data_IF_987519561823
#
_entry.id   IF_987519561823
#
_cell.length_a   1.000
_cell.length_b   1.000
_cell.length_c   1.000
_cell.angle_alpha   90.00
_cell.angle_beta   90.00
_cell.angle_gamma   90.00
#
_symmetry.space_group_name_H-M   'P 1'
#
loop_
_entity.id
_entity.type
_entity.pdbx_description
1 polymer ?
#
# COMPACT_ATOMS: atom_id res chain seq x y z
N UNK A 1 -21.94 14.83 -5.60
CA UNK A 1 -21.21 13.91 -6.47
C UNK A 1 -20.59 13.03 -5.95
N UNK A 2 -20.61 12.21 -6.54
CA UNK A 2 -20.00 10.61 -6.06
C UNK A 2 -18.46 10.73 -5.98
N UNK A 3 -17.88 11.88 -6.58
CA UNK A 3 -16.76 11.23 -7.01
C UNK A 3 -16.32 12.79 -7.24
N UNK A 4 -15.60 13.46 -6.72
CA UNK A 4 -15.31 15.34 -7.00
C UNK A 4 -13.73 15.17 -7.60
N UNK A 5 -13.76 15.69 -8.64
CA UNK A 5 -12.68 16.05 -9.80
C UNK A 5 -12.05 14.65 -10.80
N UNK A 6 -11.09 15.35 -11.35
CA UNK A 6 -10.56 14.85 -12.49
C UNK A 6 -9.78 13.49 -11.79
N UNK A 7 -10.11 12.13 -12.12
CA UNK A 7 -8.85 11.11 -11.73
C UNK A 7 -10.41 10.10 -11.13
N UNK A 8 -9.73 8.87 -11.57
CA UNK A 8 -10.81 7.58 -11.56
C UNK A 8 -11.21 7.05 -10.04
N UNK A 9 -10.28 7.22 -9.02
CA UNK A 9 -11.14 6.94 -7.54
C UNK A 9 -10.83 7.41 -6.46
N UNK A 10 -12.18 8.32 -6.08
CA UNK A 10 -12.28 9.10 -5.20
C UNK A 10 -11.86 8.61 -3.51
N UNK A 11 -11.75 7.48 -2.84
CA UNK A 11 -11.72 6.62 -2.15
C UNK A 11 -10.48 5.61 -2.09
N UNK A 12 -10.59 4.58 -1.16
CA UNK A 12 -9.67 3.18 -1.22
C UNK A 12 -10.26 2.65 -1.68
N UNK A 13 -10.88 2.49 -2.74
CA UNK A 13 -11.42 1.14 -3.74
C UNK A 13 -10.25 0.50 -4.22
N UNK A 14 -10.47 -0.78 -5.35
CA UNK A 14 -9.61 -1.37 -6.20
C UNK A 14 -8.51 -0.40 -6.24
N UNK A 15 -8.42 0.22 -7.61
CA UNK A 15 -7.33 0.83 -7.91
C UNK A 15 -6.17 2.07 -6.83
N UNK A 16 -6.61 2.44 -6.08
CA UNK A 16 -6.22 3.35 -4.96
C UNK A 16 -5.29 2.49 -4.19
N UNK A 17 -6.50 1.34 -3.73
CA UNK A 17 -5.94 -0.11 -3.09
C UNK A 17 -4.32 -0.75 -3.57
N UNK A 18 -4.73 -0.71 -4.96
CA UNK A 18 -3.49 -1.85 -5.27
C UNK A 18 -2.53 -0.81 -6.08
N UNK A 19 -2.30 0.67 -5.94
CA UNK A 19 -1.26 1.40 -6.41
C UNK A 19 -0.77 1.89 -4.94
N UNK A 20 -1.33 1.82 -3.95
CA UNK A 20 -0.86 1.67 -2.30
C UNK A 20 0.06 0.29 -2.25
N UNK A 21 -0.55 -0.70 -2.35
CA UNK A 21 -0.16 -2.17 -2.40
C UNK A 21 1.12 -2.33 -3.45
N UNK A 22 1.35 -1.29 -4.32
CA UNK A 22 2.62 -1.56 -5.47
C UNK A 22 3.63 -1.09 -4.95
N UNK A 23 2.95 0.51 -4.12
CA UNK A 23 4.26 1.35 -3.05
C UNK A 23 4.71 0.64 -2.16
N UNK A 24 3.96 0.00 -1.37
CA UNK A 24 4.35 -1.05 -0.53
C UNK A 24 5.16 -1.72 -0.59
N UNK A 25 4.84 -2.34 -1.64
CA UNK A 25 6.01 -3.55 -2.53
C UNK A 25 7.31 -3.06 -2.32
N UNK A 26 7.32 -1.65 -2.84
CA UNK A 26 8.75 -1.34 -3.52
C UNK A 26 8.68 -1.24 -5.13
N UNK A 27 7.59 -1.78 -5.56
CA UNK A 27 7.38 -1.60 -7.20
C UNK A 27 7.18 -0.63 -7.43
N UNK A 28 7.06 0.84 -7.29
CA UNK A 28 6.94 1.92 -7.65
C UNK A 28 7.33 2.90 -7.16
N UNK A 29 7.61 4.31 -7.54
CA UNK A 29 8.57 5.23 -6.68
C UNK A 29 7.68 5.79 -6.01
N UNK A 30 8.23 5.69 -4.15
CA UNK A 30 7.74 6.58 -3.24
C UNK A 30 6.52 7.71 -3.50
N UNK A 31 5.69 8.05 -2.74
CA UNK A 31 4.20 8.81 -3.05
C UNK A 31 3.73 8.59 -4.34
N UNK A 32 4.12 7.88 -5.68
CA UNK A 32 3.60 7.66 -6.44
C UNK A 32 1.99 7.33 -6.96
N UNK A 33 1.93 6.20 -5.91
CA UNK A 33 0.49 5.90 -5.27
C UNK A 33 -0.65 7.24 -5.25
N UNK A 34 -0.20 8.25 -4.89
CA UNK A 34 -0.96 9.03 -3.80
C UNK A 34 -0.87 10.07 -5.02
N UNK A 35 -0.40 10.50 -6.00
CA UNK A 35 -0.88 11.55 -6.95
C UNK A 35 -2.37 12.14 -7.84
N UNK A 36 -2.27 13.45 -7.54
CA UNK A 36 -3.74 13.62 -8.53
C UNK A 36 -3.92 13.64 -9.79
N UNK A 37 -4.45 12.97 -10.51
CA UNK A 37 -4.26 12.52 -12.12
C UNK A 37 -3.88 13.64 -12.83
N UNK A 38 -4.24 15.04 -12.62
CA UNK A 38 -3.89 16.05 -13.55
C UNK A 38 -3.49 16.89 -12.49
N UNK A 39 -2.38 16.86 -11.64
CA UNK A 39 -1.56 17.68 -10.74
C UNK A 39 0.11 17.97 -11.24
N UNK A 40 0.46 18.93 -11.56
CA UNK A 40 2.04 19.27 -12.02
C UNK A 40 2.85 18.30 -11.51
N UNK A 41 2.41 17.86 -10.33
CA UNK A 41 3.38 16.42 -9.61
C UNK A 41 3.52 15.23 -9.77
N UNK A 42 2.03 14.86 -10.45
CA UNK A 42 1.98 13.60 -11.84
C UNK A 42 2.52 13.50 -12.98
N UNK A 43 3.48 14.49 -13.92
CA UNK A 43 3.81 14.95 -14.64
C UNK A 43 5.20 15.13 -13.94
N UNK A 44 5.76 15.38 -12.96
CA UNK A 44 7.30 14.94 -12.47
C UNK A 44 7.55 13.56 -12.70
N UNK A 45 6.27 12.77 -11.97
CA UNK A 45 6.61 11.52 -11.27
C UNK A 45 6.65 10.21 -12.54
N UNK A 46 5.65 10.52 -13.46
CA UNK A 46 6.04 10.05 -14.97
C UNK A 46 7.37 10.19 -15.49
N UNK A 47 8.15 11.06 -15.42
CA UNK A 47 9.17 11.52 -15.74
C UNK A 47 10.38 10.72 -14.95
N UNK A 48 10.48 11.09 -13.35
CA UNK A 48 10.80 10.28 -12.47
C UNK A 48 11.17 8.38 -12.79
N UNK A 49 9.75 7.66 -13.19
CA UNK A 49 9.47 6.85 -13.50
C UNK A 49 10.45 6.20 -14.73
N UNK A 50 10.12 7.09 -15.63
CA UNK A 50 11.37 6.57 -17.15
C UNK A 50 13.09 6.74 -16.71
N UNK A 51 13.03 7.74 -15.91
CA UNK A 51 14.24 7.60 -14.81
C UNK A 51 14.99 6.44 -14.29
N UNK A 52 13.92 5.73 -13.11
CA UNK A 52 13.89 4.85 -12.67
C UNK A 52 13.85 3.75 -13.20
N UNK A 53 13.53 3.47 -14.38
CA UNK A 53 13.19 1.91 -15.15
C UNK A 53 14.86 1.70 -16.01
N UNK A 54 15.31 3.24 -16.56
CA UNK A 54 16.38 2.95 -16.86
C UNK A 54 17.92 3.26 -16.02
N UNK A 55 17.19 3.15 -14.51
CA UNK A 55 18.46 3.07 -13.77
C UNK A 55 18.49 1.51 -13.28
N UNK A 56 17.19 1.00 -13.09
CA UNK A 56 17.26 -0.45 -12.93
C UNK A 56 17.48 -1.45 -13.98
N UNK A 57 17.93 -0.91 -15.39
CA UNK A 57 17.62 -1.68 -16.27
C UNK A 57 19.99 -1.90 -16.31
N UNK A 58 20.16 -0.47 -15.94
CA UNK A 58 21.70 0.19 -16.00
C UNK A 58 22.40 -0.92 -14.26
N UNK A 59 21.72 -1.37 -13.74
CA UNK A 59 22.22 -1.92 -12.26
C UNK A 59 21.78 -3.39 -12.13
N UNK A 60 21.08 -3.80 -13.66
CA UNK A 60 20.55 -5.37 -13.41
C UNK A 60 19.76 -5.32 -12.56
N UNK A 61 18.44 -4.55 -12.10
CA UNK A 61 17.36 -5.09 -11.40
C UNK A 61 16.40 -5.46 -12.04
N UNK A 62 15.76 -6.59 -11.68
CA UNK A 62 14.83 -7.50 -12.59
C UNK A 62 13.35 -7.26 -11.41
N UNK A 63 12.33 -7.42 -11.64
CA UNK A 63 11.06 -7.54 -11.03
C UNK A 63 10.93 -8.68 -9.93
N UNK A 64 11.72 -9.84 -10.80
CA UNK A 64 12.13 -10.87 -9.53
C UNK A 64 12.78 -10.96 -8.83
N UNK A 65 13.65 -9.65 -8.36
CA UNK A 65 14.60 -9.27 -7.27
C UNK A 65 13.92 -7.97 -6.32
N UNK A 66 13.22 -7.34 -6.64
CA UNK A 66 11.73 -6.66 -5.54
C UNK A 66 10.96 -7.46 -5.39
N UNK A 67 10.25 -8.18 -6.08
CA UNK A 67 9.24 -8.61 -5.58
C UNK A 67 9.48 -10.30 -4.61
N UNK A 68 9.41 -9.90 -3.31
CA UNK A 68 10.14 -11.38 -2.44
C UNK A 68 8.57 -11.23 -1.57
N UNK A 69 8.47 -12.39 -0.85
CA UNK A 69 7.09 -12.93 0.27
C UNK A 69 7.61 -11.56 1.47
N UNK A 70 8.17 -10.79 1.41
CA UNK A 70 8.49 -9.98 2.69
C UNK A 70 7.72 -8.38 2.26
N UNK A 71 8.27 -8.28 0.53
CA UNK A 71 7.85 -7.09 -0.12
C UNK A 71 5.94 -7.23 -0.40
N UNK A 72 5.40 -8.57 -0.28
CA UNK A 72 3.67 -8.68 -0.56
C UNK A 72 3.78 -8.47 0.59
N UNK A 73 4.18 -9.17 2.00
CA UNK A 73 3.35 -9.03 3.41
C UNK A 73 3.61 -7.70 3.43
N UNK A 74 4.66 -6.69 3.24
CA UNK A 74 4.48 -5.11 3.26
C UNK A 74 3.09 -4.75 2.43
N UNK A 75 2.28 -5.24 0.88
CA UNK A 75 1.82 -4.71 0.43
C UNK A 75 0.48 -5.42 1.08
N UNK A 76 0.28 -6.18 1.49
CA UNK A 76 -1.20 -6.86 2.74
C UNK A 76 -1.39 -5.92 3.70
N UNK A 77 -0.07 -5.50 4.84
CA UNK A 77 0.31 -4.77 5.67
C UNK A 77 -0.43 -3.44 5.44
N UNK A 78 -0.34 -2.72 4.15
CA UNK A 78 -0.26 -1.46 3.80
C UNK A 78 -1.70 -1.30 3.63
N UNK A 79 -2.18 -2.48 2.91
CA UNK A 79 -3.55 -2.70 2.46
C UNK A 79 -4.59 -2.76 3.56
N UNK A 80 -4.28 -3.37 4.78
CA UNK A 80 -4.74 -3.47 6.03
C UNK A 80 -5.12 -2.18 6.32
N UNK A 81 -4.22 -1.71 6.92
CA UNK A 81 -3.74 -0.29 7.45
C UNK A 81 -4.51 0.46 6.68
N UNK A 82 -5.04 0.49 5.53
CA UNK A 82 -5.49 1.47 4.89
C UNK A 82 -6.99 1.47 4.84
N UNK A 83 -7.60 0.31 5.24
CA UNK A 83 -9.17 -0.36 5.16
C UNK A 83 -9.03 -0.60 3.63
N UNK A 84 -8.10 -0.89 2.89
CA UNK A 84 -8.41 -1.26 1.15
C UNK A 84 -9.09 -2.08 1.07
N UNK A 85 -9.49 -2.73 -0.64
CA UNK A 85 -10.59 -3.44 -0.68
C UNK A 85 -10.27 -4.83 -0.78
N UNK A 86 -10.70 -5.78 -0.75
CA UNK A 86 -11.16 -7.25 -0.68
C UNK A 86 -10.60 -7.42 -2.26
N UNK A 87 -10.78 -7.01 -3.01
CA UNK A 87 -9.68 -7.20 -4.22
C UNK A 87 -8.20 -7.43 -4.53
N UNK A 88 -7.72 -6.74 -3.55
CA UNK A 88 -6.46 -6.99 -3.35
C UNK A 88 -6.13 -8.28 -2.92
N UNK A 89 -6.85 -8.89 -2.47
CA UNK A 89 -6.29 -10.56 -2.13
C UNK A 89 -6.36 -11.25 -2.84
N UNK A 90 -7.38 -11.01 -4.16
CA UNK A 90 -7.16 -11.63 -5.42
C UNK A 90 -5.65 -11.45 -6.56
N UNK A 91 -5.35 -9.60 -6.55
CA UNK A 91 -4.00 -9.53 -7.14
C UNK A 91 -2.95 -9.79 -6.46
N UNK A 92 -2.80 -9.95 -5.09
CA UNK A 92 -1.50 -10.63 -4.44
C UNK A 92 -1.36 -11.48 -4.65
N UNK A 93 -2.22 -12.80 -4.70
CA UNK A 93 -1.98 -13.71 -4.98
C UNK A 93 -1.67 -14.52 -6.14
N UNK A 94 -2.48 -13.54 -7.68
CA UNK A 94 -1.77 -13.28 -8.97
C UNK A 94 -0.66 -13.04 -9.04
N UNK A 95 -0.22 -11.99 -8.52
CA UNK A 95 1.45 -11.76 -8.23
C UNK A 95 2.10 -12.79 -7.86
N UNK A 96 2.15 -13.11 -6.85
CA UNK A 96 3.11 -13.94 -6.01
C UNK A 96 2.96 -15.44 -7.36
N UNK A 97 1.95 -15.55 -7.60
CA UNK A 97 2.18 -16.98 -8.37
C UNK A 97 2.81 -16.87 -9.53
N UNK A 98 2.59 -15.52 -10.45
CA UNK A 98 3.22 -15.48 -11.36
C UNK A 98 5.16 -15.13 -10.78
N UNK A 99 5.52 -14.57 -9.69
CA UNK A 99 6.89 -14.59 -9.07
C UNK A 99 7.03 -16.09 -8.79
N UNK A 100 6.45 -16.71 -8.93
CA UNK A 100 6.53 -18.58 -8.35
C UNK A 100 6.80 -18.50 -6.47
N UNK A 101 6.35 -16.77 -5.77
CA UNK A 101 5.99 -17.51 -4.58
C UNK A 101 5.21 -17.61 -3.58
N UNK A 102 5.16 -18.55 -2.70
CA UNK A 102 4.11 -19.17 -2.03
C UNK A 102 3.40 -17.68 -1.31
N UNK A 103 2.32 -17.67 -1.42
CA UNK A 103 1.28 -16.69 -0.94
C UNK A 103 -0.37 -17.51 -0.57
N UNK A 104 -0.55 -17.32 0.41
CA UNK A 104 -2.13 -17.85 0.64
C UNK A 104 -2.78 -17.11 1.50
N UNK A 105 -4.17 -17.55 1.32
CA UNK A 105 -5.00 -17.08 2.77
C UNK A 105 -4.61 -16.96 4.04
N UNK A 106 -3.89 -17.73 4.39
CA UNK A 106 -3.58 -17.65 5.40
C UNK A 106 -2.79 -16.57 6.17
N UNK A 107 -1.72 -16.00 5.03
CA UNK A 107 -1.10 -15.04 5.56
C UNK A 107 -1.46 -13.79 5.47
N UNK A 108 -3.01 -13.85 4.71
CA UNK A 108 -3.50 -12.40 5.19
C UNK A 108 -4.03 -12.50 6.58
N UNK A 109 -4.68 -13.86 7.32
CA UNK A 109 -5.17 -14.34 8.68
C UNK A 109 -3.99 -13.76 9.23
N UNK A 110 -2.90 -14.01 9.43
CA UNK A 110 -1.43 -14.27 9.86
C UNK A 110 -1.37 -12.50 10.20
N UNK A 111 -1.00 -11.68 9.31
CA UNK A 111 -0.89 -10.34 8.82
C UNK A 111 -2.23 -9.77 9.63
N UNK A 112 -3.20 -10.07 8.95
CA UNK A 112 -4.49 -9.27 9.62
C UNK A 112 -4.63 -9.18 11.37
N UNK A 113 -4.10 -9.91 11.74
CA UNK A 113 -4.37 -10.44 13.72
C UNK A 113 -2.98 -8.97 14.04
N UNK A 114 -2.07 -8.67 13.67
CA UNK A 114 -1.49 -7.66 14.25
C UNK A 114 -1.18 -6.15 13.07
N UNK A 115 -2.42 -5.86 12.76
CA UNK A 115 -2.19 -4.65 11.71
C UNK A 115 -3.67 -4.14 11.81
N UNK A 116 -3.17 -2.93 12.59
CA UNK A 116 -4.87 -2.22 12.57
C UNK A 116 -5.37 -1.50 11.55
N UNK A 117 -6.71 -1.12 11.33
CA UNK A 117 -6.72 -0.21 10.24
C UNK A 117 -6.42 1.51 10.91
N UNK A 118 -6.22 2.08 10.28
CA UNK A 118 -5.54 3.17 10.83
C UNK A 118 -6.07 4.39 9.83
N UNK A 119 -6.90 4.01 8.29
CA UNK A 119 -7.21 5.57 7.78
C UNK A 119 -8.63 5.39 7.86
N UNK A 120 -9.19 6.49 7.79
CA UNK A 120 -10.27 6.69 8.13
C UNK A 120 -11.07 7.53 6.06
N UNK A 121 -11.01 6.78 5.52
CA UNK A 121 -11.22 6.77 3.91
C UNK A 121 -12.57 6.24 3.63
N UNK A 122 -12.97 6.55 2.69
CA UNK A 122 -14.12 5.95 1.79
C UNK A 122 -13.29 4.69 1.06
N UNK A 123 -14.16 3.61 1.10
CA UNK A 123 -15.72 3.72 1.11
C UNK A 123 -16.42 4.10 2.40
N UNK A 124 -15.42 2.98 3.56
CA UNK A 124 -15.71 3.15 4.97
C UNK A 124 -16.09 3.94 5.69
N UNK A 125 -15.34 4.90 5.51
CA UNK A 125 -14.67 6.35 6.39
C UNK A 125 -15.09 7.13 5.60
N UNK A 126 -14.65 8.66 6.21
CA UNK A 126 -15.17 10.48 6.39
C UNK A 126 -14.21 10.91 4.68
N UNK A 127 -13.03 10.18 4.54
CA UNK A 127 -12.09 11.32 4.37
C UNK A 127 -11.88 9.83 2.53
N UNK A 128 -11.41 11.62 1.37
CA UNK A 128 -11.67 11.23 0.05
C UNK A 128 -9.88 11.07 0.14
N UNK A 129 -9.22 9.87 -1.18
CA UNK A 129 -7.63 9.77 -1.33
C UNK A 129 -6.97 11.27 -1.62
N UNK A 130 -7.85 12.06 -2.42
CA UNK A 130 -7.22 13.52 -2.49
C UNK A 130 -7.11 14.27 -0.96
N UNK A 131 -7.86 14.20 -0.09
CA UNK A 131 -7.39 14.88 1.16
C UNK A 131 -6.53 14.26 2.21
N UNK A 132 -6.22 12.89 1.78
CA UNK A 132 -4.77 12.05 2.43
C UNK A 132 -3.34 12.56 1.47
N UNK A 133 -3.72 12.36 0.02
CA UNK A 133 -2.59 12.96 -1.10
C UNK A 133 -1.72 14.50 -0.25
N UNK A 134 -3.01 15.48 -0.10
CA UNK A 134 -2.83 16.61 0.83
C UNK A 134 -2.19 16.61 1.54
N UNK A 135 -2.16 15.66 2.50
CA UNK A 135 -1.68 15.72 3.92
C UNK A 135 0.25 14.94 3.78
N UNK A 136 0.52 14.30 2.62
CA UNK A 136 1.56 13.18 2.63
C UNK A 136 1.24 11.93 1.74
N UNK A 137 0.05 11.65 1.39
CA UNK A 137 -0.08 10.46 1.07
C UNK A 137 -0.06 8.47 2.05
N UNK A 138 0.72 7.96 1.43
CA UNK A 138 0.84 6.86 1.93
C UNK A 138 1.94 6.69 2.98
N UNK A 139 3.30 7.53 2.49
CA UNK A 139 4.54 7.34 3.34
C UNK A 139 4.44 7.25 4.54
N UNK A 140 4.17 8.65 5.17
CA UNK A 140 4.39 8.62 6.53
C UNK A 140 3.65 7.59 7.28
N UNK A 141 2.32 6.92 6.75
CA UNK A 141 1.86 5.56 7.46
C UNK A 141 2.64 4.96 7.60
N UNK A 142 3.27 4.25 6.29
CA UNK A 142 4.33 3.43 6.11
C UNK A 142 5.46 3.16 7.09
N UNK A 143 6.27 4.43 7.35
CA UNK A 143 6.83 5.12 8.33
C UNK A 143 6.92 4.78 9.57
N UNK A 144 5.62 4.82 10.21
CA UNK A 144 4.87 4.58 11.47
C UNK A 144 4.85 2.96 11.74
N UNK A 145 4.31 2.25 10.39
CA UNK A 145 4.54 0.98 10.03
C UNK A 145 5.41 -0.24 10.85
N UNK A 146 6.44 0.82 10.01
CA UNK A 146 7.92 0.15 10.00
C UNK A 146 8.86 0.49 10.98
N UNK A 147 8.14 1.81 12.02
CA UNK A 147 8.81 2.04 13.58
C UNK A 147 8.51 1.21 14.40
N UNK A 148 6.95 0.49 14.10
CA UNK A 148 6.43 -0.30 14.99
C UNK A 148 6.77 -2.04 14.83
N UNK A 149 7.90 -2.24 13.74
CA UNK A 149 7.97 -3.80 12.74
C UNK A 149 7.23 -4.46 12.64
N UNK A 150 6.29 -3.41 11.55
CA UNK A 150 5.06 -4.37 10.94
C UNK A 150 5.47 -4.31 9.27
N UNK A 151 6.23 -3.72 9.19
CA UNK A 151 7.04 -3.60 8.12
C UNK A 151 8.32 -4.24 7.52
N UNK A 152 8.82 -4.68 6.32
CA UNK A 152 9.68 -5.64 6.29
C UNK A 152 10.88 -4.12 5.29
N UNK A 153 11.67 -3.52 6.41
CA UNK A 153 12.17 -2.70 5.52
C UNK A 153 13.65 -2.35 4.80
N UNK A 154 13.63 -3.64 4.68
CA UNK A 154 15.28 -4.21 4.33
C UNK A 154 14.97 -4.70 2.70
N UNK A 155 13.64 -4.83 1.98
CA UNK A 155 12.75 -5.05 0.83
C UNK A 155 13.82 -3.84 -0.35
N UNK A 156 14.09 -4.59 -1.59
CA UNK A 156 14.99 -3.71 -2.50
C UNK A 156 13.21 -3.27 -3.36
N UNK A 157 13.49 -1.98 -3.72
CA UNK A 157 12.82 -1.11 -4.02
C UNK A 157 13.42 -1.35 -5.91
N UNK A 158 11.99 -0.72 -6.69
CA UNK A 158 12.67 0.28 -8.13
C UNK A 158 13.40 1.66 -7.91
N UNK A 159 13.71 2.12 -7.21
CA UNK A 159 15.39 3.54 -6.51
C UNK A 159 16.48 2.97 -6.90
N UNK A 160 16.72 1.49 -6.36
CA UNK A 160 17.67 0.37 -6.15
C UNK A 160 17.86 0.78 -4.41
N UNK A 161 17.70 1.30 -3.82
CA UNK A 161 17.40 1.73 -2.35
C UNK A 161 16.60 0.32 -1.61
N UNK A 162 16.39 0.51 0.02
CA UNK A 162 15.66 -0.14 0.45
C UNK A 162 14.90 0.58 0.56
N UNK A 163 13.59 0.30 1.13
CA UNK A 163 12.19 0.47 1.29
C UNK A 163 12.67 1.59 2.65
N UNK A 164 12.97 1.07 3.77
CA UNK A 164 13.18 2.21 4.98
C UNK A 164 14.69 3.28 4.26
N UNK A 165 15.52 3.00 3.61
CA UNK A 165 15.90 4.39 3.45
C UNK A 165 15.29 4.84 2.41
N UNK A 166 13.88 4.72 1.39
CA UNK A 166 13.27 5.77 0.40
C UNK A 166 12.10 6.17 1.48
N UNK A 167 11.64 6.02 2.84
CA UNK A 167 10.81 6.20 3.71
C UNK A 167 11.56 7.21 4.50
N UNK A 168 13.21 7.19 4.99
CA UNK A 168 13.53 7.68 5.48
C UNK A 168 13.57 9.54 5.84
N UNK A 169 13.51 9.92 4.15
CA UNK A 169 13.79 11.85 4.29
C UNK A 169 11.95 12.08 4.48
N UNK A 170 10.56 10.90 4.80
CA UNK A 170 9.74 12.07 4.57
C UNK A 170 9.27 12.12 5.79
N UNK A 171 8.47 13.27 6.09
CA UNK A 171 8.00 13.51 7.09
C UNK A 171 7.12 13.03 7.79
N UNK A 172 7.12 13.05 9.15
CA UNK A 172 5.55 12.69 9.83
C UNK A 172 4.33 13.42 9.29
N UNK A 173 2.91 12.78 9.42
CA UNK A 173 1.91 13.92 8.89
C UNK A 173 1.93 15.17 10.06
N UNK A 174 1.26 16.33 9.48
CA UNK A 174 0.61 17.30 10.17
C UNK A 174 0.00 16.78 11.29
N UNK A 175 0.47 17.84 12.32
CA UNK A 175 -0.51 17.72 13.71
C UNK A 175 -1.62 18.34 13.62
N UNK A 176 -2.74 17.30 14.24
CA UNK A 176 -4.27 17.69 14.27
C UNK A 176 -4.86 17.11 13.11
N UNK A 177 -4.21 16.14 12.06
CA UNK A 177 -5.08 15.82 10.98
C UNK A 177 -5.79 14.55 11.40
N UNK A 178 -6.54 13.73 10.88
CA UNK A 178 -7.46 12.88 11.37
C UNK A 178 -7.54 11.71 10.74
N UNK A 179 -7.40 11.84 9.35
CA UNK A 179 -7.43 11.12 8.01
C UNK A 179 -6.69 9.39 8.75
N UNK A 180 -5.84 9.77 9.14
CA UNK A 180 -4.68 8.40 9.71
C UNK A 180 -4.62 8.64 11.28
N UNK A 181 -4.97 7.74 11.65
CA UNK A 181 -5.09 7.35 13.00
C UNK A 181 -3.78 6.94 13.52
N UNK A 182 -3.87 7.55 14.71
CA UNK A 182 -2.35 7.15 15.35
C UNK A 182 -2.35 5.34 15.92
N UNK A 183 -1.18 4.49 16.07
CA UNK A 183 -1.50 3.10 16.12
C UNK A 183 -1.75 2.83 17.41
N UNK A 184 -1.66 3.91 18.76
CA UNK A 184 -2.17 3.56 19.76
C UNK A 184 -3.68 4.03 19.62
N UNK A 185 -4.45 4.84 18.85
CA UNK A 185 -5.63 4.66 18.78
C UNK A 185 -6.45 4.01 16.95
N UNK A 186 -6.40 3.38 16.82
CA UNK A 186 -6.85 2.78 15.19
C UNK A 186 -8.26 3.04 15.39
N UNK A 187 -8.91 3.00 14.30
CA UNK A 187 -10.03 2.95 13.80
C UNK A 187 -10.88 1.43 14.16
N UNK A 188 -9.86 0.02 13.43
CA UNK A 188 -10.02 -0.78 14.56
C UNK A 188 -8.84 -1.41 14.68
N UNK A 189 -8.71 -2.93 15.69
CA UNK A 189 -7.28 -2.82 16.01
C UNK A 189 -6.79 -3.88 15.44
N UNK A 190 -8.00 -5.12 14.42
CA UNK A 190 -7.11 -6.00 13.29
C UNK A 190 -7.60 -5.44 12.94
N UNK A 191 -7.12 -6.71 10.89
CA UNK A 191 -7.81 -6.35 9.89
C UNK A 191 -9.13 -6.11 9.82
N UNK A 192 -9.90 -5.29 8.64
CA UNK A 192 -11.00 -5.84 8.08
C UNK A 192 -11.40 -6.49 6.76
N UNK A 193 -9.97 -6.89 6.74
CA UNK A 193 -10.14 -7.86 5.54
C UNK A 193 -10.27 -9.41 6.42
N UNK A 194 -11.58 -10.46 6.23
CA UNK A 194 -11.41 -11.74 6.82
C UNK A 194 -11.89 -12.79 5.79
N UNK A 195 -10.86 -13.57 6.21
CA UNK A 195 -10.63 -14.79 5.97
C UNK A 195 -12.05 -15.68 6.22
N UNK A 196 -13.19 -16.08 5.41
CA UNK A 196 -13.88 -16.89 6.06
C UNK A 196 -13.91 -18.41 5.50
N UNK A 197 -14.18 -19.40 6.34
CA UNK A 197 -14.00 -20.63 5.83
C UNK A 197 -15.26 -21.30 6.43
N UNK A 198 -16.10 -22.51 5.23
CA UNK A 198 -16.72 -22.85 5.87
C UNK A 198 -17.66 -24.04 4.54
N UNK A 199 -18.47 -25.19 5.07
CA UNK A 199 -18.87 -25.93 3.94
C UNK A 199 -19.28 -25.07 2.57
N UNK A 200 -19.80 -23.72 2.65
CA UNK A 200 -19.91 -23.05 1.66
C UNK A 200 -18.54 -22.57 1.01
N UNK A 201 -17.96 -22.21 1.35
CA UNK A 201 -16.50 -21.76 1.26
C UNK A 201 -15.25 -22.66 1.54
N UNK A 202 -14.90 -23.94 1.23
CA UNK A 202 -14.18 -24.82 1.86
C UNK A 202 -12.57 -24.34 1.92
N UNK A 203 -12.28 -23.67 0.55
CA UNK A 203 -10.94 -22.94 0.35
C UNK A 203 -10.94 -21.88 0.68
N UNK A 204 -12.05 -21.22 0.96
CA UNK A 204 -11.93 -19.69 1.77
C UNK A 204 -12.72 -18.99 1.11
N UNK A 205 -13.38 -17.59 1.60
CA UNK A 205 -14.05 -16.39 1.16
C UNK A 205 -13.48 -14.83 1.70
N UNK A 206 -13.37 -14.01 1.14
CA UNK A 206 -13.21 -12.63 1.48
C UNK A 206 -14.30 -11.95 1.81
#
# INVERSE_FOLDING_TARGET
RAIPGPGSCGGMYTANTMASAIEAMGFSLPNSSAQNAVSPQKVTDCREAGAAVLNMLKRGIRPSDIISKEALENAITVTIALGGSTNAVLHLLAIAHTANIKLTLEDFTRIGRRVPVLADLKPSGRFLMSELVAIGGIVPMMKMLLGEGLLHGDCLTVTGKTLKQNLAPFKAYPKGQEIIRPISNPIKKDSHLVILKGNLAPDGAV
#
